data_IF_364926195506
#
_entry.id   IF_364926195506
#
_cell.length_a   1.000
_cell.length_b   1.000
_cell.length_c   1.000
_cell.angle_alpha   90.00
_cell.angle_beta   90.00
_cell.angle_gamma   90.00
#
_symmetry.space_group_name_H-M   'P 1'
#
loop_
_entity.id
_entity.type
_entity.pdbx_description
1 polymer ?
#
# COMPACT_ATOMS: atom_id res chain seq x y z
N UNK A 1 16.20 5.14 26.20
CA UNK A 1 16.75 5.06 24.70
C UNK A 1 15.63 4.64 24.01
N UNK A 2 15.20 4.80 23.56
CA UNK A 2 14.61 5.61 23.35
C UNK A 2 13.40 6.12 22.91
N UNK A 3 12.43 6.48 23.51
CA UNK A 3 10.88 6.27 23.01
C UNK A 3 10.56 7.29 21.74
N UNK A 4 11.67 8.21 21.24
CA UNK A 4 11.85 8.78 20.31
C UNK A 4 12.05 8.06 19.03
N UNK A 5 13.12 7.27 19.08
CA UNK A 5 13.39 6.74 18.00
C UNK A 5 12.58 6.03 18.04
N UNK A 6 11.92 5.13 18.41
CA UNK A 6 10.84 4.14 18.49
C UNK A 6 10.02 4.77 17.69
N UNK A 7 9.77 6.03 17.79
CA UNK A 7 8.39 6.81 17.64
C UNK A 7 8.36 7.60 16.43
N UNK A 8 9.74 7.81 15.84
CA UNK A 8 10.17 8.12 14.49
C UNK A 8 10.27 7.22 13.73
N UNK A 9 10.42 5.91 13.90
CA UNK A 9 10.58 4.72 12.87
C UNK A 9 9.08 4.37 12.77
N UNK A 10 8.39 4.12 13.80
CA UNK A 10 6.69 4.42 13.53
C UNK A 10 5.85 5.04 12.22
N UNK A 11 6.67 6.30 12.48
CA UNK A 11 5.85 7.62 12.31
C UNK A 11 6.58 7.37 10.68
N UNK A 12 7.56 7.31 10.31
CA UNK A 12 7.98 7.22 8.75
C UNK A 12 7.13 6.16 8.19
N UNK A 13 7.45 4.44 8.89
CA UNK A 13 6.27 3.24 8.23
C UNK A 13 5.10 4.02 8.36
N UNK A 14 4.32 4.51 9.02
CA UNK A 14 2.78 5.12 9.00
C UNK A 14 2.61 6.31 7.77
N UNK A 15 3.27 7.20 7.65
CA UNK A 15 3.59 8.11 6.74
C UNK A 15 3.40 7.32 5.56
N UNK A 16 4.39 6.40 5.16
CA UNK A 16 4.52 5.62 4.07
C UNK A 16 3.31 4.52 3.62
N UNK A 17 2.84 4.17 4.63
CA UNK A 17 1.42 2.97 4.33
C UNK A 17 0.20 3.92 3.76
N UNK A 18 0.44 5.27 4.57
CA UNK A 18 -0.98 6.29 4.25
C UNK A 18 -0.55 6.95 2.65
N UNK A 19 0.45 7.38 2.69
CA UNK A 19 0.97 7.57 1.05
C UNK A 19 0.51 6.78 0.29
N UNK A 20 1.28 4.74 0.65
CA UNK A 20 0.97 4.44 -0.46
C UNK A 20 -0.74 3.62 -0.54
N UNK A 21 -1.41 3.98 0.40
CA UNK A 21 -2.79 3.77 0.66
C UNK A 21 -3.79 5.19 -0.01
N UNK A 22 -3.62 6.24 -0.26
CA UNK A 22 -3.72 7.41 -0.97
C UNK A 22 -3.56 7.42 -2.00
N UNK A 23 -2.49 6.70 -2.76
CA UNK A 23 -2.01 6.63 -4.08
C UNK A 23 -3.39 5.41 -4.65
N UNK A 24 -2.73 4.21 -4.35
CA UNK A 24 -4.30 3.15 -4.40
C UNK A 24 -5.56 3.39 -4.15
N UNK A 25 -5.63 4.54 -3.65
CA UNK A 25 -7.27 5.08 -3.76
C UNK A 25 -7.64 5.54 -4.81
N UNK A 26 -6.52 6.61 -5.52
CA UNK A 26 -6.67 7.16 -6.67
C UNK A 26 -6.69 6.46 -7.68
N UNK A 27 -5.50 5.45 -7.60
CA UNK A 27 -5.23 4.28 -8.91
C UNK A 27 -6.89 3.12 -8.79
N UNK A 28 -7.16 2.60 -7.85
CA UNK A 28 -8.66 2.01 -7.69
C UNK A 28 -9.70 2.72 -8.58
N UNK A 29 -9.57 4.05 -7.93
CA UNK A 29 -10.95 4.82 -8.84
C UNK A 29 -10.96 5.27 -10.11
N UNK A 30 -9.45 5.98 -10.64
CA UNK A 30 -9.14 6.10 -12.03
C UNK A 30 -9.49 4.86 -12.70
N UNK A 31 -9.08 3.89 -12.46
CA UNK A 31 -8.97 2.11 -13.19
C UNK A 31 -10.86 2.09 -13.28
N UNK A 32 -11.37 2.29 -12.18
CA UNK A 32 -13.16 2.12 -12.02
C UNK A 32 -13.54 3.48 -13.12
N UNK A 33 -13.15 4.43 -13.04
CA UNK A 33 -13.86 5.64 -14.23
C UNK A 33 -13.03 4.87 -15.87
N UNK A 34 -12.10 5.08 -15.85
CA UNK A 34 -12.24 4.60 -17.08
C UNK A 34 -12.83 3.14 -17.64
N UNK A 35 -12.46 2.04 -16.87
CA UNK A 35 -13.53 0.94 -17.06
C UNK A 35 -14.90 1.97 -17.84
N UNK A 36 -15.45 2.49 -16.80
CA UNK A 36 -16.94 2.95 -17.12
C UNK A 36 -16.92 3.51 -19.16
N UNK A 37 -15.83 3.95 -18.96
CA UNK A 37 -15.69 5.04 -20.18
C UNK A 37 -15.30 4.58 -21.64
N UNK A 38 -14.49 3.53 -21.26
CA UNK A 38 -14.23 2.28 -22.02
C UNK A 38 -15.25 1.98 -22.80
N UNK A 39 -16.37 1.23 -21.54
CA UNK A 39 -17.84 0.80 -21.22
C UNK A 39 -18.50 1.39 -22.97
N UNK A 40 -18.68 2.37 -22.23
CA UNK A 40 -19.06 3.70 -22.92
C UNK A 40 -19.16 4.33 -24.35
N UNK A 41 -17.77 4.00 -24.86
CA UNK A 41 -17.39 4.15 -25.87
C UNK A 41 -17.36 2.52 -27.08
N UNK A 42 -17.34 1.65 -26.13
CA UNK A 42 -17.46 0.17 -27.02
C UNK A 42 -19.11 -0.11 -27.19
N UNK A 43 -19.73 0.47 -26.79
CA UNK A 43 -21.39 -0.33 -26.71
C UNK A 43 -21.91 0.31 -28.19
N UNK A 44 -20.82 0.45 -29.15
CA UNK A 44 -21.25 0.54 -30.61
C UNK A 44 -20.72 -0.69 -31.10
N UNK A 45 -19.44 -2.03 -30.66
CA UNK A 45 -18.52 -2.46 -31.16
C UNK A 45 -17.71 -3.46 -30.04
N UNK A 46 -18.74 -4.33 -29.74
CA UNK A 46 -18.09 -6.01 -29.82
C UNK A 46 -17.16 -5.65 -28.31
N UNK A 47 -18.40 -6.43 -26.86
CA UNK A 47 -18.01 -6.59 -25.60
C UNK A 47 -16.36 -7.11 -25.63
N UNK A 48 -15.25 -6.07 -25.14
CA UNK A 48 -14.00 -6.81 -24.59
C UNK A 48 -14.35 -7.45 -23.38
N UNK A 49 -14.23 -8.39 -22.95
CA UNK A 49 -14.00 -8.78 -22.00
C UNK A 49 -13.02 -8.23 -20.74
N UNK A 50 -12.28 -7.12 -21.27
CA UNK A 50 -11.60 -6.37 -20.48
C UNK A 50 -11.73 -5.56 -19.40
N UNK A 51 -12.72 -4.88 -19.74
CA UNK A 51 -13.85 -4.09 -18.89
C UNK A 51 -14.26 -4.22 -17.59
N UNK A 52 -14.52 -5.52 -17.37
CA UNK A 52 -15.44 -6.17 -16.25
C UNK A 52 -14.16 -6.66 -15.61
N UNK A 53 -13.03 -7.21 -16.31
CA UNK A 53 -11.86 -7.72 -15.30
C UNK A 53 -10.98 -5.68 -14.65
N UNK A 54 -10.69 -4.95 -15.70
CA UNK A 54 -10.12 -3.92 -15.10
C UNK A 54 -11.39 -3.05 -13.62
N UNK A 55 -12.96 -3.02 -14.02
CA UNK A 55 -13.54 -2.31 -13.28
C UNK A 55 -13.16 -3.57 -11.88
N UNK A 56 -13.32 -4.64 -11.93
CA UNK A 56 -13.18 -5.80 -10.85
C UNK A 56 -11.81 -5.50 -10.14
N UNK A 57 -11.23 -5.21 -10.87
CA UNK A 57 -9.33 -4.48 -10.36
C UNK A 57 -9.33 -3.43 -9.85
N UNK A 58 -10.08 -2.42 -10.16
CA UNK A 58 -10.41 -0.95 -10.01
C UNK A 58 -10.72 -0.75 -8.56
N UNK A 59 -11.75 -1.87 -8.29
CA UNK A 59 -12.61 -2.11 -6.70
C UNK A 59 -11.74 -2.69 -5.69
N UNK A 60 -11.29 -3.73 -6.36
CA UNK A 60 -10.23 -4.71 -5.46
C UNK A 60 -8.88 -3.45 -4.69
N UNK A 61 -8.08 -2.40 -5.92
CA UNK A 61 -7.01 -2.11 -4.98
C UNK A 61 -7.69 -0.50 -4.55
N UNK A 62 -9.06 -0.38 -4.99
CA UNK A 62 -9.49 0.74 -3.77
C UNK A 62 -9.66 0.36 -2.58
N UNK A 63 -10.05 -0.76 -2.45
CA UNK A 63 -11.17 -1.64 -0.76
C UNK A 63 -9.18 -1.54 -0.43
N UNK A 64 -7.91 -1.97 -1.25
CA UNK A 64 -6.83 -2.17 -0.43
C UNK A 64 -5.92 -0.82 0.25
N UNK A 65 -5.89 0.19 -0.97
CA UNK A 65 -6.27 1.77 -0.43
C UNK A 65 -6.98 2.07 0.83
N UNK A 66 -7.90 2.01 0.52
CA UNK A 66 -9.26 2.29 2.34
C UNK A 66 -8.04 1.74 3.17
N UNK A 67 -8.14 0.62 2.92
CA UNK A 67 -7.39 -0.48 4.25
C UNK A 67 -6.15 0.01 4.75
N UNK A 68 -5.44 0.54 3.82
CA UNK A 68 -3.87 1.05 3.59
C UNK A 68 -4.16 2.61 4.75
N UNK A 69 -4.96 3.25 4.45
CA UNK A 69 -4.83 4.65 4.70
C UNK A 69 -5.37 4.18 6.66
N UNK A 70 -6.37 3.54 6.62
CA UNK A 70 -6.54 3.23 7.97
C UNK A 70 -5.42 2.37 8.93
N UNK A 71 -4.97 2.00 8.33
CA UNK A 71 -3.72 1.08 8.96
C UNK A 71 -2.64 1.78 9.11
N UNK A 72 -2.36 2.72 8.44
CA UNK A 72 -1.46 3.76 8.38
C UNK A 72 -1.55 4.99 9.59
N UNK A 73 -2.99 5.65 9.21
CA UNK A 73 -3.09 5.82 10.47
C UNK A 73 -2.95 5.08 11.90
N UNK A 74 -3.68 3.86 12.14
CA UNK A 74 -3.62 3.37 13.26
C UNK A 74 -1.73 3.11 13.72
N UNK A 75 -0.97 2.49 12.76
CA UNK A 75 0.54 2.94 13.29
C UNK A 75 0.49 3.82 14.06
N UNK A 76 0.54 5.09 13.66
CA UNK A 76 0.70 6.38 14.85
C UNK A 76 0.38 5.56 16.17
N UNK A 77 -1.40 5.14 16.21
CA UNK A 77 -1.38 5.18 17.32
C UNK A 77 -0.92 3.82 18.64
N UNK A 78 0.41 3.05 17.43
CA UNK A 78 0.53 1.83 18.27
C UNK A 78 -0.51 0.54 18.28
N UNK A 79 -1.26 0.54 17.01
CA UNK A 79 -2.66 -0.45 17.33
C UNK A 79 -1.10 -1.95 16.68
N UNK A 80 -1.87 -3.03 17.00
CA UNK A 80 -0.84 -4.19 16.46
C UNK A 80 -1.56 -4.86 15.37
N UNK A 81 -2.41 -4.79 15.58
CA UNK A 81 -3.15 -5.10 13.75
C UNK A 81 -2.55 -4.07 12.70
N UNK A 82 -2.17 -2.99 12.81
CA UNK A 82 -1.96 -2.03 11.84
C UNK A 82 -0.61 -2.26 11.78
N UNK A 83 0.08 -2.42 12.18
CA UNK A 83 1.70 -3.15 11.94
C UNK A 83 1.61 -4.34 11.31
N UNK A 84 0.50 -5.06 11.85
CA UNK A 84 0.67 -6.47 10.79
C UNK A 84 0.44 -6.48 9.76
N UNK A 85 -0.72 -5.38 8.99
CA UNK A 85 -1.19 -5.31 7.94
C UNK A 85 -0.06 -4.25 7.02
N UNK A 86 0.25 -3.26 7.89
CA UNK A 86 1.55 -3.06 7.38
C UNK A 86 2.81 -3.18 6.26
N UNK A 87 2.78 -4.38 7.71
CA UNK A 87 4.02 -5.26 7.28
C UNK A 87 3.54 -5.92 5.86
N UNK A 88 2.76 -6.80 6.23
CA UNK A 88 2.14 -7.86 4.75
C UNK A 88 1.81 -6.43 3.59
N UNK A 89 1.43 -5.43 3.26
CA UNK A 89 1.27 -4.53 2.34
C UNK A 89 2.65 -3.81 1.88
N UNK A 90 3.74 -3.78 2.65
CA UNK A 90 4.54 -3.29 2.09
C UNK A 90 5.14 -4.60 1.93
N UNK A 91 5.03 -5.47 2.25
CA UNK A 91 5.81 -7.01 1.23
C UNK A 91 5.60 -7.11 0.10
N UNK A 92 4.27 -6.95 0.18
CA UNK A 92 3.14 -7.26 -1.03
C UNK A 92 3.64 -6.23 -2.53
N UNK A 93 3.76 -4.99 -2.17
CA UNK A 93 4.10 -3.88 -2.21
C UNK A 93 5.75 -4.16 -3.00
N UNK A 94 6.54 -4.91 -2.15
CA UNK A 94 7.77 -4.93 -2.86
C UNK A 94 8.05 -6.10 -3.45
N UNK A 95 7.16 -7.02 -3.50
CA UNK A 95 7.25 -8.39 -4.87
C UNK A 95 6.87 -8.06 -5.91
N UNK A 96 5.92 -6.24 -5.93
CA UNK A 96 5.49 -6.20 -7.42
C UNK A 96 6.61 -5.57 -7.89
N UNK A 97 7.26 -4.67 -7.08
CA UNK A 97 8.48 -4.16 -7.11
C UNK A 97 9.42 -4.81 -8.33
N UNK A 98 9.81 -5.74 -7.66
CA UNK A 98 10.50 -6.95 -8.23
C UNK A 98 9.76 -7.56 -9.77
N UNK A 99 8.74 -7.33 -10.15
CA UNK A 99 8.37 -7.07 -11.35
C UNK A 99 8.71 -6.07 -11.98
N UNK A 100 8.35 -5.15 -11.58
CA UNK A 100 8.78 -4.34 -12.63
C UNK A 100 10.58 -3.96 -12.47
N UNK A 101 11.40 -4.46 -11.96
CA UNK A 101 12.72 -3.95 -11.82
C UNK A 101 13.73 -4.28 -13.39
N UNK A 102 13.11 -5.27 -14.23
CA UNK A 102 13.33 -5.59 -15.38
C UNK A 102 13.16 -4.15 -16.16
N UNK A 103 11.76 -3.04 -16.01
CA UNK A 103 11.47 -2.44 -17.11
C UNK A 103 12.07 -0.56 -16.54
N UNK A 104 12.11 -0.75 -15.17
CA UNK A 104 12.29 0.70 -13.90
C UNK A 104 13.18 0.51 -13.14
N UNK A 105 14.76 0.18 -13.22
CA UNK A 105 15.51 -0.79 -12.53
C UNK A 105 15.78 0.13 -10.87
N UNK A 106 16.22 2.07 -11.87
CA UNK A 106 16.28 2.56 -10.55
C UNK A 106 15.46 3.45 -9.47
N UNK A 107 13.66 2.80 -10.07
CA UNK A 107 12.58 3.25 -9.21
C UNK A 107 12.45 2.09 -8.41
N UNK A 108 12.29 0.81 -9.36
CA UNK A 108 11.83 -0.30 -8.02
C UNK A 108 12.78 -0.49 -7.33
N UNK A 109 14.33 -0.66 -7.28
CA UNK A 109 15.51 -0.28 -6.50
C UNK A 109 15.45 0.12 -5.10
N UNK A 110 14.58 2.14 -5.67
CA UNK A 110 14.37 2.70 -4.52
C UNK A 110 13.52 2.56 -3.72
N UNK A 111 12.01 2.40 -4.57
CA UNK A 111 11.37 1.72 -3.58
C UNK A 111 11.08 0.30 -2.54
N UNK A 112 12.02 -0.68 -3.13
CA UNK A 112 12.62 -1.96 -2.42
C UNK A 112 12.87 -1.02 -1.17
N UNK A 113 14.02 -0.60 -1.24
CA UNK A 113 14.93 -0.07 0.07
C UNK A 113 13.86 0.65 0.70
N UNK A 114 12.80 1.87 0.30
CA UNK A 114 12.46 2.49 1.11
C UNK A 114 11.57 1.44 1.76
N UNK A 115 10.47 0.43 1.24
CA UNK A 115 9.65 -0.44 2.20
C UNK A 115 10.22 -1.42 3.14
N UNK A 116 11.78 -1.68 2.85
CA UNK A 116 12.25 -2.66 3.86
C UNK A 116 12.59 -1.92 4.87
N UNK A 117 13.10 -0.25 4.99
CA UNK A 117 13.32 0.43 5.90
C UNK A 117 11.87 0.46 6.67
N UNK A 118 11.12 0.46 6.17
CA UNK A 118 9.49 0.71 6.25
C UNK A 118 9.09 -0.52 7.50
N UNK A 119 9.29 -1.24 7.00
CA UNK A 119 8.95 -2.98 7.55
C UNK A 119 10.01 -3.35 8.43
N UNK A 120 11.40 -2.96 8.12
CA UNK A 120 12.36 -2.83 9.47
C UNK A 120 11.64 -2.20 10.63
N UNK A 121 11.10 -0.60 10.69
CA UNK A 121 10.88 0.23 11.26
C UNK A 121 9.34 -0.31 12.22
N UNK A 122 8.85 -1.03 11.46
CA UNK A 122 7.65 -1.97 11.82
C UNK A 122 8.00 -2.87 12.91
N UNK A 123 8.78 -3.80 12.28
CA UNK A 123 9.34 -4.75 12.80
C UNK A 123 9.66 -4.71 14.51
N UNK A 124 10.73 -3.95 13.88
CA UNK A 124 11.46 -3.41 15.50
C UNK A 124 11.18 -2.47 16.12
N UNK A 125 10.48 -1.43 16.01
CA UNK A 125 10.05 -0.46 16.85
C UNK A 125 8.23 -0.12 16.70
N UNK A 126 7.54 -1.38 16.40
CA UNK A 126 6.16 -1.08 15.86
C UNK A 126 5.63 -1.19 17.60
N UNK A 127 5.46 -1.64 18.36
CA UNK A 127 5.19 -1.85 19.49
C UNK A 127 5.55 -0.94 20.42
N UNK A 128 4.04 -0.42 21.22
CA UNK A 128 4.07 0.45 22.05
C UNK A 128 4.91 0.43 23.07
N UNK A 129 5.34 1.28 24.17
CA UNK A 129 5.72 1.11 24.83
C UNK A 129 5.50 0.72 26.25
N UNK A 130 5.85 -0.32 26.91
CA UNK A 130 5.57 -1.03 28.03
C UNK A 130 4.90 -2.13 27.98
N UNK A 131 4.52 -2.28 26.46
CA UNK A 131 4.14 -3.84 26.45
C UNK A 131 5.40 -4.96 26.64
N UNK A 132 5.53 -6.19 27.15
CA UNK A 132 6.04 -7.50 27.47
C UNK A 132 6.48 -7.73 26.34
N UNK A 133 7.42 -8.37 25.69
CA UNK A 133 8.24 -8.89 24.58
C UNK A 133 7.21 -10.05 24.66
N UNK A 134 6.32 -10.73 23.66
CA UNK A 134 5.90 -11.60 23.53
C UNK A 134 7.38 -12.85 22.65
#
# INVERSE_FOLDING_TARGET
MDDTVGYGWRAFAGVLVLIAGFFNCIDGLVAIINANRIEGVVNGRATLPVTDELSSWGWVVLIVGIVMVAAGWAIFTGATWARVVGIVVLTLNMVVQFSYLAHFPFWSFTMILIDTLAIYGLVVHGRPEGQPGV
#
